data_IF_523177755659
#
_entry.id   IF_523177755659
#
_cell.length_a   1.000
_cell.length_b   1.000
_cell.length_c   1.000
_cell.angle_alpha   90.00
_cell.angle_beta   90.00
_cell.angle_gamma   90.00
#
_symmetry.space_group_name_H-M   'P 1'
#
loop_
_entity.id
_entity.type
_entity.pdbx_description
1 polymer ?
#
# COMPACT_ATOMS: atom_id res chain seq x y z
N UNK A 1 29.38 42.04 -18.61
CA UNK A 1 29.09 41.03 -17.49
C UNK A 1 28.70 39.66 -17.36
N UNK A 2 29.32 38.68 -17.00
CA UNK A 2 28.87 36.87 -16.90
C UNK A 2 27.59 37.30 -16.67
N UNK A 3 26.21 36.70 -17.42
CA UNK A 3 24.80 36.85 -16.55
C UNK A 3 24.82 35.77 -15.89
N UNK A 4 24.89 36.18 -14.37
CA UNK A 4 24.64 35.20 -13.05
C UNK A 4 23.68 34.00 -12.82
N UNK A 5 23.61 32.79 -13.34
CA UNK A 5 22.92 32.18 -13.45
C UNK A 5 21.84 31.77 -12.69
N UNK A 6 20.36 31.54 -13.13
CA UNK A 6 19.53 32.54 -11.90
C UNK A 6 19.70 31.01 -11.30
N UNK A 7 19.64 31.04 -9.83
CA UNK A 7 19.42 29.49 -9.00
C UNK A 7 18.00 28.67 -9.59
N UNK A 8 18.25 27.83 -9.32
CA UNK A 8 17.04 26.78 -9.92
C UNK A 8 16.84 26.21 -8.83
N UNK A 9 15.53 25.49 -8.09
CA UNK A 9 15.34 24.78 -7.28
C UNK A 9 14.75 23.17 -7.98
N UNK A 10 16.08 22.95 -8.11
CA UNK A 10 16.51 21.32 -8.92
C UNK A 10 17.13 20.65 -7.50
N UNK A 11 17.64 19.05 -8.05
CA UNK A 11 18.13 18.23 -7.49
C UNK A 11 19.76 19.06 -7.30
N UNK A 12 20.25 19.67 -8.51
CA UNK A 12 21.70 19.79 -8.99
C UNK A 12 21.48 21.52 -7.55
N UNK A 13 20.66 22.45 -7.79
CA UNK A 13 20.42 23.44 -7.09
C UNK A 13 20.60 23.29 -5.63
N UNK A 14 19.99 22.85 -5.20
CA UNK A 14 20.21 22.22 -3.44
C UNK A 14 21.12 21.22 -3.22
N UNK A 15 21.88 20.21 -3.69
CA UNK A 15 22.80 19.98 -3.65
C UNK A 15 24.26 21.05 -3.63
N UNK A 16 24.02 22.36 -4.34
CA UNK A 16 25.18 23.21 -4.08
C UNK A 16 24.74 24.21 -3.18
N UNK A 17 23.58 24.08 -2.19
CA UNK A 17 23.07 24.65 -1.52
C UNK A 17 24.06 24.16 0.22
N UNK A 18 24.83 23.00 0.07
CA UNK A 18 25.11 22.09 1.29
C UNK A 18 24.36 21.64 2.25
N UNK A 19 24.86 20.81 2.71
CA UNK A 19 24.21 19.63 3.88
C UNK A 19 23.66 20.80 4.91
N UNK A 20 24.34 21.75 5.52
CA UNK A 20 24.05 22.51 6.70
C UNK A 20 22.79 23.12 6.47
N UNK A 21 22.91 23.81 5.03
CA UNK A 21 22.05 24.91 5.17
C UNK A 21 20.61 24.24 5.03
N UNK A 22 20.45 23.07 4.07
CA UNK A 22 19.62 22.05 4.04
C UNK A 22 19.02 21.72 5.24
N UNK A 23 19.89 21.52 6.28
CA UNK A 23 19.14 20.65 7.58
C UNK A 23 18.79 21.92 8.46
N UNK A 24 19.38 23.03 8.49
CA UNK A 24 18.34 24.52 8.73
C UNK A 24 17.30 24.94 8.40
N UNK A 25 17.23 24.80 7.01
CA UNK A 25 15.58 25.29 5.87
C UNK A 25 14.82 23.92 6.91
N UNK A 26 14.97 23.03 6.46
CA UNK A 26 14.51 21.38 7.03
C UNK A 26 13.52 21.59 8.45
N UNK A 27 14.59 22.07 9.44
CA UNK A 27 14.48 21.98 10.84
C UNK A 27 13.18 23.22 10.94
N UNK A 28 13.66 24.65 10.32
CA UNK A 28 12.71 25.24 10.28
C UNK A 28 10.79 25.60 10.02
N UNK A 29 11.07 24.73 8.80
CA UNK A 29 9.96 24.50 7.96
C UNK A 29 9.12 23.03 8.68
N UNK A 30 9.93 22.09 9.26
CA UNK A 30 9.58 21.11 10.24
C UNK A 30 8.72 21.48 11.48
N UNK A 31 8.81 22.77 12.13
CA UNK A 31 8.71 23.65 13.18
C UNK A 31 7.01 23.80 12.82
N UNK A 32 6.94 24.56 11.72
CA UNK A 32 5.37 24.91 11.17
C UNK A 32 4.92 23.89 10.39
N UNK A 33 5.72 22.24 9.81
CA UNK A 33 4.66 21.88 9.26
C UNK A 33 5.02 20.25 9.75
N UNK A 34 3.69 20.04 10.21
CA UNK A 34 3.58 18.28 11.08
C UNK A 34 3.43 17.36 10.01
N UNK A 35 3.29 17.61 8.69
CA UNK A 35 3.39 16.26 7.51
C UNK A 35 4.83 16.08 6.92
N UNK A 36 6.06 17.65 7.51
CA UNK A 36 7.10 17.51 7.32
C UNK A 36 8.32 16.62 7.81
N UNK A 37 7.50 17.06 9.64
CA UNK A 37 8.49 16.61 10.73
C UNK A 37 8.09 15.29 10.33
N UNK A 38 7.17 14.46 10.40
CA UNK A 38 6.61 13.15 10.25
C UNK A 38 7.35 12.23 9.32
N UNK A 39 7.46 13.16 7.85
CA UNK A 39 8.33 12.50 6.88
C UNK A 39 9.50 12.80 7.76
N UNK A 40 10.73 13.45 8.23
CA UNK A 40 11.94 13.93 8.46
C UNK A 40 11.97 12.51 9.61
N UNK A 41 10.81 12.51 10.35
CA UNK A 41 11.53 11.49 11.37
C UNK A 41 11.24 10.36 11.32
N UNK A 42 10.39 9.55 9.82
CA UNK A 42 10.16 8.62 9.31
C UNK A 42 12.24 8.10 8.96
N UNK A 43 12.27 9.12 7.72
CA UNK A 43 13.46 8.71 7.07
C UNK A 43 14.86 8.74 8.16
N UNK A 44 14.33 9.45 9.57
CA UNK A 44 15.55 9.23 10.15
C UNK A 44 15.83 7.97 10.99
N UNK A 45 14.20 7.43 11.42
CA UNK A 45 14.27 5.84 11.85
C UNK A 45 14.32 5.10 10.90
N UNK A 46 14.30 4.85 9.47
CA UNK A 46 14.64 4.27 8.79
C UNK A 46 16.44 4.28 8.38
N UNK A 47 17.17 5.11 9.41
CA UNK A 47 18.59 5.40 9.80
C UNK A 47 18.49 3.83 10.96
N UNK A 48 17.51 4.26 11.97
CA UNK A 48 17.59 3.28 12.83
C UNK A 48 17.04 1.89 12.93
N UNK A 49 16.47 1.44 11.33
CA UNK A 49 16.54 -0.28 11.69
C UNK A 49 14.75 -0.26 11.17
N UNK A 50 14.65 -1.39 10.46
CA UNK A 50 13.68 -1.91 10.03
C UNK A 50 12.78 -2.09 11.20
N UNK A 51 12.85 -2.43 12.01
CA UNK A 51 12.15 -2.67 13.14
C UNK A 51 11.04 -0.94 13.71
N UNK A 52 12.04 0.12 13.72
CA UNK A 52 11.08 0.93 13.70
C UNK A 52 10.86 1.86 12.88
N UNK A 53 10.91 1.79 11.90
CA UNK A 53 9.67 1.95 10.59
C UNK A 53 8.78 1.05 10.55
N UNK A 54 8.74 0.08 10.98
CA UNK A 54 8.00 -0.97 10.51
C UNK A 54 6.72 -0.87 11.79
N UNK A 55 7.06 -0.50 12.81
CA UNK A 55 6.35 -0.50 14.30
C UNK A 55 5.50 1.30 14.31
N UNK A 56 6.11 2.38 13.41
CA UNK A 56 5.75 3.86 13.25
C UNK A 56 4.63 3.01 11.82
N UNK A 57 4.66 2.35 11.14
CA UNK A 57 3.42 1.82 9.76
C UNK A 57 2.74 1.26 10.21
N UNK A 58 2.82 0.19 11.31
CA UNK A 58 1.51 -0.40 11.92
C UNK A 58 0.61 0.50 13.05
N UNK A 59 1.03 1.30 13.72
CA UNK A 59 0.53 2.09 14.55
C UNK A 59 -0.05 3.14 13.93
N UNK A 60 0.06 3.70 12.42
CA UNK A 60 -0.91 4.56 11.84
C UNK A 60 -1.84 3.18 11.29
N UNK A 61 -1.35 2.21 10.84
CA UNK A 61 -2.39 1.35 10.55
C UNK A 61 -3.43 1.10 11.11
N UNK A 62 -3.13 0.65 12.34
CA UNK A 62 -3.97 -0.06 13.46
C UNK A 62 -5.13 1.61 13.75
N UNK A 63 -4.35 2.48 14.11
CA UNK A 63 -5.38 3.90 14.56
C UNK A 63 -6.11 3.93 12.88
N UNK A 64 -6.23 4.00 11.80
CA UNK A 64 -6.71 4.25 10.96
C UNK A 64 -7.91 2.61 10.69
N UNK A 65 -7.09 1.53 10.83
CA UNK A 65 -8.40 0.31 10.73
C UNK A 65 -9.56 0.36 12.65
N UNK A 66 -9.10 1.40 13.44
CA UNK A 66 -10.10 1.70 14.47
C UNK A 66 -11.39 2.17 14.23
N UNK A 67 -10.49 3.44 13.37
CA UNK A 67 -11.43 4.30 13.01
C UNK A 67 -12.97 3.92 12.52
N UNK A 68 -13.96 4.16 13.00
CA UNK A 68 -15.31 3.59 12.14
C UNK A 68 -16.41 5.41 11.74
N UNK A 69 -15.75 6.27 12.05
CA UNK A 69 -16.51 7.70 11.54
C UNK A 69 -16.78 7.65 10.01
N UNK A 70 -17.86 7.98 9.57
CA UNK A 70 -18.02 8.32 8.04
C UNK A 70 -17.29 9.45 7.70
N UNK A 71 -16.57 9.44 6.49
CA UNK A 71 -15.29 10.18 5.90
C UNK A 71 -16.29 11.18 5.11
N UNK A 72 -16.61 12.57 5.02
CA UNK A 72 -16.71 13.69 4.33
C UNK A 72 -15.58 13.61 3.20
N UNK A 73 -16.09 14.30 1.78
CA UNK A 73 -15.39 14.15 0.87
C UNK A 73 -13.57 14.71 0.89
N UNK A 74 -14.05 16.46 1.68
CA UNK A 74 -12.85 16.85 2.37
C UNK A 74 -12.31 16.19 3.12
N UNK A 75 -12.69 15.77 3.93
CA UNK A 75 -11.92 14.50 5.15
C UNK A 75 -11.09 13.46 4.27
N UNK A 76 -11.70 12.67 3.05
CA UNK A 76 -11.32 11.64 2.75
C UNK A 76 -10.42 12.44 1.67
N UNK A 77 -9.87 13.56 1.08
CA UNK A 77 -8.94 14.32 0.11
C UNK A 77 -7.92 14.38 1.31
N UNK A 78 -8.13 14.69 2.25
CA UNK A 78 -7.12 14.96 3.32
C UNK A 78 -6.36 13.84 3.86
N UNK A 79 -6.83 12.85 4.17
CA UNK A 79 -6.43 11.30 4.78
C UNK A 79 -5.68 10.61 3.50
N UNK A 80 -6.18 11.38 2.27
CA UNK A 80 -5.29 10.70 1.46
C UNK A 80 -4.01 11.06 0.60
N UNK A 81 -3.88 12.28 1.45
CA UNK A 81 -2.17 12.97 1.26
C UNK A 81 -1.53 12.46 2.43
N UNK A 82 -2.32 12.26 3.38
CA UNK A 82 -1.45 11.26 4.37
C UNK A 82 -0.87 10.11 4.40
N UNK A 83 -2.18 9.59 3.85
CA UNK A 83 -2.20 7.86 3.36
C UNK A 83 -0.62 7.96 2.43
N UNK A 84 -0.91 8.66 0.88
CA UNK A 84 0.28 9.26 0.29
C UNK A 84 1.35 8.87 0.94
N UNK A 85 1.83 9.59 2.06
CA UNK A 85 2.99 9.77 2.60
C UNK A 85 2.96 8.57 3.54
N UNK A 86 2.20 7.30 4.21
CA UNK A 86 2.16 6.26 4.60
C UNK A 86 3.03 5.37 3.28
N UNK A 87 1.94 5.46 2.11
CA UNK A 87 2.35 4.43 1.28
C UNK A 87 4.09 4.64 0.69
N UNK A 88 4.31 5.91 0.78
CA UNK A 88 6.27 6.45 -0.05
C UNK A 88 6.75 5.76 1.74
N UNK A 89 6.78 5.64 3.05
CA UNK A 89 7.30 4.91 3.47
C UNK A 89 7.75 4.03 3.36
N UNK A 90 6.23 2.71 3.25
CA UNK A 90 6.39 1.77 3.25
C UNK A 90 7.20 1.20 1.39
N UNK A 91 6.97 2.39 0.36
CA UNK A 91 7.68 1.51 -0.66
C UNK A 91 8.76 2.04 -1.01
N UNK A 92 9.32 2.72 -0.09
CA UNK A 92 10.80 4.07 -0.58
C UNK A 92 11.41 3.02 0.47
N UNK A 93 11.23 3.85 1.68
CA UNK A 93 11.98 4.09 3.32
C UNK A 93 12.37 2.73 3.79
N UNK A 94 10.75 1.72 3.91
CA UNK A 94 11.01 0.32 4.47
C UNK A 94 11.30 -1.24 3.27
N UNK A 95 11.09 -0.81 1.84
CA UNK A 95 11.47 -1.55 1.41
C UNK A 95 12.69 -1.42 0.60
N UNK A 96 13.50 -0.65 0.82
CA UNK A 96 15.06 -0.56 0.52
C UNK A 96 15.60 -1.18 1.84
N UNK A 97 14.77 -1.00 3.14
CA UNK A 97 15.79 -1.99 4.23
C UNK A 97 15.23 -3.30 4.20
N UNK A 98 14.13 -3.88 3.65
CA UNK A 98 13.54 -4.99 3.98
C UNK A 98 12.47 -5.39 2.69
N UNK A 99 12.70 -6.19 1.86
CA UNK A 99 11.34 -5.64 0.74
C UNK A 99 10.46 -6.42 1.44
N UNK A 100 10.36 -7.54 1.87
CA UNK A 100 9.45 -8.80 2.67
C UNK A 100 8.13 -7.96 3.33
N UNK A 101 9.29 -7.51 4.49
CA UNK A 101 8.49 -6.84 5.67
C UNK A 101 7.57 -5.34 4.84
N UNK A 102 7.97 -4.79 3.94
CA UNK A 102 7.57 -3.84 3.18
C UNK A 102 6.15 -4.56 2.87
N UNK A 103 6.63 -5.52 1.72
CA UNK A 103 5.71 -6.30 1.03
C UNK A 103 4.37 -6.79 2.18
N UNK A 104 4.71 -7.28 3.22
CA UNK A 104 3.71 -7.20 4.37
C UNK A 104 2.08 -6.07 4.80
N UNK A 105 3.38 -5.13 4.95
CA UNK A 105 2.70 -3.59 5.49
C UNK A 105 1.92 -3.16 4.42
N UNK A 106 2.43 -2.97 2.98
CA UNK A 106 1.82 -3.09 2.00
C UNK A 106 0.50 -3.59 1.42
N UNK A 107 0.16 -4.90 1.87
CA UNK A 107 -0.67 -5.75 1.82
C UNK A 107 -1.96 -5.74 2.82
N UNK A 108 -1.13 -5.21 4.10
CA UNK A 108 -1.98 -4.74 5.03
C UNK A 108 -3.02 -3.28 4.82
N UNK A 109 -1.96 -2.65 4.20
CA UNK A 109 -2.26 -1.08 4.04
C UNK A 109 -3.84 -1.42 2.45
N UNK A 110 -3.98 -2.21 1.99
CA UNK A 110 -4.62 -2.27 0.86
C UNK A 110 -6.46 -2.65 1.15
N UNK A 111 -5.86 -3.67 2.24
CA UNK A 111 -7.20 -4.19 3.30
C UNK A 111 -7.30 -2.89 4.06
N UNK A 112 -6.68 -2.26 4.70
CA UNK A 112 -7.12 -0.76 5.59
C UNK A 112 -7.71 0.08 4.61
N UNK A 113 -7.25 0.32 3.16
CA UNK A 113 -7.77 0.97 2.03
C UNK A 113 -9.41 0.35 2.32
N UNK A 114 -9.50 -0.79 1.48
CA UNK A 114 -10.68 -1.14 1.70
C UNK A 114 -11.96 -0.21 3.11
N UNK A 115 -11.04 -0.60 3.99
CA UNK A 115 -12.38 -0.36 5.13
C UNK A 115 -12.09 1.34 4.80
N UNK A 116 -11.06 2.21 4.22
CA UNK A 116 -11.41 3.88 4.24
C UNK A 116 -12.32 3.95 3.41
N UNK A 117 -12.15 3.24 2.18
CA UNK A 117 -12.98 3.64 0.90
C UNK A 117 -14.84 3.50 1.52
N UNK A 118 -15.10 2.25 2.06
CA UNK A 118 -16.28 2.03 2.35
C UNK A 118 -16.93 2.79 3.39
N UNK A 119 -15.95 3.66 4.28
CA UNK A 119 -16.69 4.74 4.74
C UNK A 119 -17.16 6.16 4.34
N UNK A 120 -15.87 6.43 3.14
CA UNK A 120 -16.49 7.61 2.02
C UNK A 120 -17.33 7.69 1.58
N UNK A 121 -18.25 6.26 1.26
CA UNK A 121 -19.32 6.17 0.72
C UNK A 121 -19.43 5.80 -0.86
N UNK A 122 -19.20 7.10 -1.32
CA UNK A 122 -18.64 8.24 -2.82
C UNK A 122 -17.31 8.99 -2.90
N UNK A 123 -16.09 7.76 -1.91
CA UNK A 123 -14.83 8.12 -1.90
C UNK A 123 -14.07 8.75 -3.55
N UNK A 124 -13.26 10.38 -2.60
CA UNK A 124 -13.01 10.83 -3.70
C UNK A 124 -11.59 10.25 -5.17
N UNK A 125 -11.71 10.89 -5.91
CA UNK A 125 -11.04 10.62 -7.03
C UNK A 125 -9.71 9.97 -6.77
N UNK A 126 -9.23 11.27 -5.54
CA UNK A 126 -7.73 10.91 -4.80
C UNK A 126 -7.45 9.82 -4.34
N UNK A 127 -8.39 9.17 -3.79
CA UNK A 127 -8.62 8.24 -3.02
C UNK A 127 -7.86 6.64 -3.31
N UNK A 128 -8.53 6.33 -4.19
CA UNK A 128 -9.30 5.35 -5.14
C UNK A 128 -8.26 5.36 -6.17
N UNK A 129 -7.55 6.61 -6.91
CA UNK A 129 -6.00 6.89 -7.55
C UNK A 129 -5.35 5.93 -6.72
N UNK A 130 -4.62 6.72 -5.39
CA UNK A 130 -3.61 6.16 -4.17
C UNK A 130 -4.29 4.80 -4.16
N UNK A 131 -4.73 4.48 -3.95
CA UNK A 131 -5.09 2.88 -3.72
C UNK A 131 -4.76 1.78 -5.03
N UNK A 132 -5.11 2.66 -6.16
CA UNK A 132 -4.55 1.87 -7.65
C UNK A 132 -2.88 1.87 -7.74
N UNK A 133 -2.20 3.39 -7.12
CA UNK A 133 -1.30 3.38 -7.23
C UNK A 133 -0.33 2.90 -5.96
N UNK A 134 -0.64 1.81 -4.92
CA UNK A 134 -0.47 1.18 -4.50
C UNK A 134 -0.52 -0.23 -4.27
N UNK A 135 -2.00 -0.55 -5.32
CA UNK A 135 -1.87 -1.93 -5.89
C UNK A 135 -0.67 -2.47 -6.80
N UNK A 136 -0.46 -0.96 -7.73
CA UNK A 136 1.06 -1.41 -8.62
C UNK A 136 2.24 -1.46 -8.14
N UNK A 137 2.30 -1.14 -6.80
CA UNK A 137 3.44 -0.81 -5.74
C UNK A 137 3.46 -2.26 -5.44
N UNK A 138 2.00 -3.12 -5.15
CA UNK A 138 2.07 -4.22 -4.41
C UNK A 138 2.95 -4.91 -5.09
N UNK A 139 2.68 -5.18 -6.55
CA UNK A 139 3.37 -5.59 -7.52
C UNK A 139 4.63 -5.81 -7.81
N UNK A 140 5.00 -4.48 -7.83
CA UNK A 140 6.42 -4.65 -8.31
C UNK A 140 7.36 -5.03 -7.36
N UNK A 141 6.76 -4.66 -5.89
CA UNK A 141 7.65 -5.85 -4.56
C UNK A 141 7.71 -6.64 -4.62
N UNK A 142 6.41 -7.52 -5.04
CA UNK A 142 6.02 -9.06 -4.82
C UNK A 142 7.48 -9.87 -6.45
N UNK A 143 7.22 -9.04 -6.94
CA UNK A 143 7.99 -9.38 -8.23
C UNK A 143 9.62 -9.43 -7.86
N UNK A 144 10.41 -8.26 -6.91
CA UNK A 144 11.39 -8.07 -6.85
C UNK A 144 11.77 -8.76 -5.56
N UNK A 145 10.11 -9.92 -4.90
CA UNK A 145 11.11 -10.74 -3.99
C UNK A 145 11.95 -12.18 -4.51
N UNK A 146 12.83 -13.01 -4.03
CA UNK A 146 13.47 -13.88 -4.45
C UNK A 146 12.57 -14.85 -4.09
N UNK A 147 12.63 -15.85 -4.93
CA UNK A 147 12.05 -17.05 -5.41
C UNK A 147 11.43 -17.77 -3.96
N UNK A 148 11.73 -18.09 -2.95
CA UNK A 148 11.75 -18.55 -1.67
C UNK A 148 11.00 -17.26 -0.89
N UNK A 149 10.84 -16.03 -1.03
CA UNK A 149 9.77 -15.07 -0.49
C UNK A 149 8.88 -14.49 -1.34
N UNK A 150 8.84 -14.89 -2.81
CA UNK A 150 7.32 -15.08 -3.32
C UNK A 150 6.49 -15.89 -2.67
N UNK A 151 7.18 -17.44 -2.71
CA UNK A 151 6.31 -18.60 -2.05
C UNK A 151 5.76 -18.06 -0.88
N UNK A 152 6.52 -17.49 0.09
CA UNK A 152 6.18 -17.05 1.68
C UNK A 152 4.62 -15.83 1.30
N UNK A 153 4.94 -15.11 0.44
CA UNK A 153 3.76 -14.14 0.25
C UNK A 153 1.97 -14.47 -0.38
N UNK A 154 2.14 -15.50 -1.00
CA UNK A 154 1.66 -16.34 -1.57
C UNK A 154 -0.15 -16.44 -0.62
N UNK A 155 -0.09 -16.83 0.88
CA UNK A 155 -0.72 -16.55 1.68
C UNK A 155 -1.63 -15.25 2.06
N UNK A 156 -0.76 -14.27 2.15
CA UNK A 156 -1.18 -13.08 1.96
C UNK A 156 -1.70 -12.59 1.03
N UNK A 157 -0.86 -12.36 -0.33
CA UNK A 157 -1.70 -12.43 -1.42
C UNK A 157 -3.47 -12.79 -1.54
N UNK A 158 -3.28 -14.24 -1.24
CA UNK A 158 -4.78 -14.89 -1.24
C UNK A 158 -5.37 -13.87 -0.45
N UNK A 159 -5.11 -13.84 1.03
CA UNK A 159 -6.17 -12.97 1.90
C UNK A 159 -6.50 -11.65 1.47
N UNK A 160 -5.42 -10.64 0.68
CA UNK A 160 -5.63 -9.89 -0.36
C UNK A 160 -6.92 -9.85 -1.09
N UNK A 161 -6.62 -10.67 -2.09
CA UNK A 161 -7.61 -10.57 -2.86
C UNK A 161 -8.75 -11.44 -2.64
N UNK A 162 -9.37 -12.32 -1.17
CA UNK A 162 -10.36 -12.67 -0.88
C UNK A 162 -10.92 -11.39 -0.12
N UNK A 163 -10.46 -10.89 0.51
CA UNK A 163 -11.06 -9.29 1.05
C UNK A 163 -11.46 -7.95 0.17
N UNK A 164 -10.60 -8.26 -1.40
CA UNK A 164 -11.13 -7.51 -2.55
C UNK A 164 -12.45 -8.04 -3.23
N UNK A 165 -13.46 -7.67 -2.15
CA UNK A 165 -15.15 -8.08 -2.33
C UNK A 165 -15.36 -7.29 -3.94
N UNK A 166 -15.00 -6.29 -4.32
CA UNK A 166 -15.02 -5.86 -5.38
C UNK A 166 -14.18 -5.99 -7.26
N UNK A 167 -13.45 -6.48 -6.51
CA UNK A 167 -12.52 -6.89 -7.64
C UNK A 167 -11.30 -6.05 -7.76
N UNK A 168 -10.97 -5.12 -7.74
CA UNK A 168 -10.29 -3.68 -7.76
C UNK A 168 -8.83 -4.42 -8.04
N UNK A 169 -7.89 -5.19 -7.67
CA UNK A 169 -7.11 -6.02 -7.31
C UNK A 169 -6.94 -7.17 -8.32
N UNK A 170 -7.86 -7.47 -8.96
CA UNK A 170 -7.66 -8.60 -9.78
C UNK A 170 -6.76 -8.21 -11.14
N UNK A 171 -6.59 -7.36 -11.40
CA UNK A 171 -5.01 -6.92 -12.81
C UNK A 171 -4.20 -7.08 -12.38
N UNK A 172 -4.07 -6.77 -10.73
CA UNK A 172 -2.57 -6.64 -10.36
C UNK A 172 -2.19 -7.96 -10.07
N UNK A 173 -3.03 -8.40 -9.02
CA UNK A 173 -2.73 -10.04 -8.81
C UNK A 173 -2.78 -10.84 -10.21
N UNK A 174 -3.24 -10.64 -11.00
CA UNK A 174 -2.90 -11.20 -12.59
C UNK A 174 -1.45 -10.97 -13.27
N UNK A 175 -1.19 -9.76 -13.00
CA UNK A 175 0.51 -9.26 -13.04
C UNK A 175 1.25 -10.17 -12.18
N UNK A 176 0.89 -10.35 -11.22
CA UNK A 176 2.07 -10.82 -9.88
C UNK A 176 2.14 -12.34 -10.63
N UNK A 177 0.42 -13.17 -10.49
CA UNK A 177 0.58 -14.58 -10.68
C UNK A 177 1.40 -14.68 -12.06
N UNK A 178 1.31 -14.05 -12.87
CA UNK A 178 2.18 -14.07 -14.50
C UNK A 178 3.36 -13.66 -14.35
N UNK A 179 4.03 -12.91 -13.73
CA UNK A 179 5.39 -12.61 -12.68
C UNK A 179 6.11 -13.31 -12.19
N UNK A 180 5.50 -13.90 -10.72
CA UNK A 180 6.13 -14.75 -9.79
C UNK A 180 7.22 -16.09 -10.55
N UNK A 181 8.52 -16.11 -9.89
CA UNK A 181 8.71 -17.38 -10.18
C UNK A 181 8.26 -18.34 -10.37
N UNK A 182 8.45 -19.74 -10.65
CA UNK A 182 7.98 -21.13 -11.00
C UNK A 182 7.33 -21.51 -9.83
N UNK A 183 7.83 -22.10 -8.66
CA UNK A 183 7.28 -22.33 -7.34
C UNK A 183 6.58 -21.49 -6.91
N UNK A 184 6.59 -20.34 -6.44
CA UNK A 184 5.18 -19.09 -6.22
C UNK A 184 4.34 -19.50 -6.99
N UNK A 185 4.24 -19.00 -8.25
CA UNK A 185 2.68 -19.31 -8.95
C UNK A 185 2.40 -20.83 -9.04
N UNK A 186 3.29 -21.93 -9.39
CA UNK A 186 2.41 -23.14 -8.55
C UNK A 186 1.74 -23.65 -7.29
N UNK A 187 2.80 -22.73 -6.29
CA UNK A 187 2.10 -22.71 -4.93
C UNK A 187 0.51 -22.19 -5.34
N UNK A 188 0.30 -21.08 -5.68
CA UNK A 188 -0.92 -20.02 -5.53
C UNK A 188 -1.86 -20.97 -6.05
N UNK A 189 -1.37 -21.49 -7.48
CA UNK A 189 -2.30 -23.17 -7.98
C UNK A 189 -2.91 -23.49 -7.51
N UNK A 190 -1.96 -24.27 -6.87
CA UNK A 190 -2.44 -25.22 -5.92
C UNK A 190 -3.57 -24.48 -4.98
N UNK A 191 -3.22 -23.49 -4.24
CA UNK A 191 -4.31 -23.00 -2.95
C UNK A 191 -5.60 -22.11 -3.81
N UNK A 192 -5.56 -21.61 -5.25
CA UNK A 192 -6.55 -21.51 -5.99
C UNK A 192 -7.31 -22.72 -6.35
N UNK A 193 -6.68 -24.04 -6.46
CA UNK A 193 -7.21 -25.00 -7.00
C UNK A 193 -8.37 -25.63 -5.86
N UNK A 194 -7.57 -25.65 -4.38
CA UNK A 194 -8.18 -26.53 -3.45
C UNK A 194 -9.25 -25.51 -2.72
N UNK A 195 -9.26 -24.04 -3.58
CA UNK A 195 -10.89 -23.29 -2.97
C UNK A 195 -11.90 -23.24 -4.16
N UNK A 196 -11.46 -23.73 -4.99
CA UNK A 196 -12.61 -24.13 -5.97
C UNK A 196 -14.03 -24.89 -5.68
N UNK A 197 -15.25 -24.57 -5.25
CA UNK A 197 -15.48 -25.58 -4.90
C UNK A 197 -16.27 -25.97 -6.35
N UNK A 198 -16.45 -27.36 -6.56
CA UNK A 198 -16.85 -28.12 -7.63
C UNK A 198 -18.25 -27.51 -8.14
N UNK A 199 -18.56 -27.26 -9.47
CA UNK A 199 -19.36 -26.70 -9.92
C UNK A 199 -20.89 -27.40 -10.02
N UNK A 200 -20.59 -28.64 -9.67
CA UNK A 200 -21.73 -29.87 -9.31
C UNK A 200 -22.58 -29.10 -8.26
N UNK A 201 -21.78 -28.77 -7.06
CA UNK A 201 -22.28 -28.26 -5.60
C UNK A 201 -23.01 -27.11 -5.89
N UNK A 202 -22.49 -25.96 -6.57
CA UNK A 202 -23.04 -24.35 -7.01
C UNK A 202 -24.60 -24.64 -7.52
N UNK A 203 -24.35 -25.49 -8.45
CA UNK A 203 -25.30 -25.84 -9.30
C UNK A 203 -26.46 -26.50 -8.16
N UNK A 204 -26.07 -27.03 -7.55
CA UNK A 204 -27.31 -27.69 -6.08
C UNK A 204 -27.40 -26.49 -4.77
N UNK A 205 -26.19 -25.64 -4.47
CA UNK A 205 -26.94 -24.60 -4.32
C UNK A 205 -28.17 -23.66 -4.55
N UNK A 206 -28.09 -23.42 -5.78
CA UNK A 206 -29.02 -22.45 -6.40
C UNK A 206 -30.35 -22.84 -6.73
N UNK A 207 -30.30 -24.42 -7.00
CA UNK A 207 -32.12 -24.99 -7.03
C UNK A 207 -32.56 -25.46 -6.20
N UNK A 208 -31.65 -25.26 -4.59
CA UNK A 208 -32.31 -25.37 -3.16
C UNK A 208 -32.69 -23.70 -2.66
N UNK A 209 -32.40 -22.71 -3.31
CA UNK A 209 -33.25 -21.66 -2.83
C UNK A 209 -34.00 -21.08 -3.94
N UNK A 210 -34.18 -21.74 -4.75
CA UNK A 210 -35.74 -21.82 -5.50
C UNK A 210 -36.67 -22.34 -4.65
N UNK A 211 -36.44 -23.13 -4.11
CA UNK A 211 -37.32 -24.04 -3.38
C UNK A 211 -38.00 -23.79 -1.87
N UNK A 212 -37.45 -22.01 -1.40
CA UNK A 212 -37.94 -21.59 -0.49
C UNK A 212 -38.57 -20.38 -0.86
N UNK A 213 -38.98 -20.15 -2.02
CA UNK A 213 -40.02 -18.81 -2.79
C UNK A 213 -41.33 -19.33 -2.76
N UNK A 214 -41.35 -21.00 -2.25
CA UNK A 214 -43.13 -21.63 -2.63
C UNK A 214 -43.12 -22.12 -1.55
N UNK A 215 -43.21 -21.80 -0.55
CA UNK A 215 -44.19 -22.50 0.79
C UNK A 215 -44.20 -21.05 1.49
#
# INVERSE_FOLDING_TARGET
MPKATKARLDRAGLTGLGLDKLVEILLDEAAVSKALKSRLQAALAGGTGVDEVTRLIDQKLDSYQKAQTYLSPTRANTLSLELRGLLRMITAELAALDNYTAFERLARFLVVGTFIENRARKGGAKLAKLLDDARESLADIVLKLGAGDQVKSVALLEKTRAADEEGKSQAVLLKILCGMEKPAADAWKALLTSRLVPSTERSAQWKNAELLVFL
#
